data_IF_675798963171
#
_entry.id   IF_675798963171
#
_cell.length_a   1.000
_cell.length_b   1.000
_cell.length_c   1.000
_cell.angle_alpha   90.00
_cell.angle_beta   90.00
_cell.angle_gamma   90.00
#
_symmetry.space_group_name_H-M   'P 1'
#
loop_
_entity.id
_entity.type
_entity.pdbx_description
1 polymer ?
#
# COMPACT_ATOMS: atom_id res chain seq x y z
N UNK A 1 20.04 6.70 26.78
CA UNK A 1 19.57 6.49 25.52
C UNK A 1 21.16 6.22 24.32
N UNK A 2 21.02 4.72 23.66
CA UNK A 2 21.82 4.29 22.80
C UNK A 2 21.57 4.74 21.25
N UNK A 3 22.27 6.15 20.81
CA UNK A 3 21.89 6.24 19.49
C UNK A 3 22.24 4.97 18.80
N UNK A 4 21.15 4.40 18.27
CA UNK A 4 21.23 3.81 17.02
C UNK A 4 21.44 4.19 16.18
N UNK A 5 22.44 4.31 15.38
CA UNK A 5 22.68 4.80 13.82
C UNK A 5 22.74 3.78 12.80
N UNK A 6 21.61 4.47 12.36
CA UNK A 6 20.75 3.45 11.00
C UNK A 6 21.87 3.92 9.76
N UNK A 7 22.69 2.57 9.79
CA UNK A 7 23.84 2.05 8.53
C UNK A 7 22.98 1.70 7.17
N UNK A 8 22.24 2.32 6.57
CA UNK A 8 21.99 1.79 5.64
C UNK A 8 22.62 0.64 4.91
N UNK A 9 22.03 -0.21 4.42
CA UNK A 9 22.93 -1.32 3.40
C UNK A 9 23.06 -0.65 2.04
N UNK A 10 24.13 -0.49 1.66
CA UNK A 10 24.30 0.57 0.47
C UNK A 10 25.01 -0.75 -0.85
N UNK A 11 24.08 -0.96 -1.92
CA UNK A 11 24.28 -1.64 -2.41
C UNK A 11 25.33 -1.17 -3.67
N UNK A 12 26.45 -2.35 -3.74
CA UNK A 12 27.29 -2.00 -4.55
C UNK A 12 27.40 -0.95 -6.04
N UNK A 13 27.74 0.05 -6.13
CA UNK A 13 27.32 0.71 -7.51
C UNK A 13 27.01 -0.08 -8.33
N UNK A 14 27.61 -0.83 -8.66
CA UNK A 14 27.20 -1.83 -10.43
C UNK A 14 25.84 -2.44 -10.61
N UNK A 15 25.62 -2.66 -8.45
CA UNK A 15 23.94 -2.73 -8.75
C UNK A 15 22.92 -1.74 -8.71
N UNK A 16 23.22 -0.97 -8.05
CA UNK A 16 22.89 0.50 -8.16
C UNK A 16 22.61 0.60 -9.85
N UNK A 17 23.65 0.81 -10.61
CA UNK A 17 23.94 1.10 -11.92
C UNK A 17 22.88 0.28 -13.11
N UNK A 18 23.29 -0.72 -12.25
CA UNK A 18 22.38 -1.58 -13.31
C UNK A 18 20.60 -1.83 -13.16
N UNK A 19 20.58 -1.27 -11.70
CA UNK A 19 18.87 -0.69 -11.11
C UNK A 19 18.71 0.06 -12.12
N UNK A 20 19.29 1.35 -12.17
CA UNK A 20 19.29 2.45 -13.22
C UNK A 20 18.97 2.75 -14.15
N UNK A 21 19.88 1.30 -15.03
CA UNK A 21 19.95 1.41 -16.34
C UNK A 21 18.64 0.85 -16.79
N UNK A 22 18.45 -0.18 -15.58
CA UNK A 22 16.75 -1.42 -15.85
C UNK A 22 15.57 -0.22 -16.03
N UNK A 23 15.80 0.84 -15.03
CA UNK A 23 14.85 1.79 -14.87
C UNK A 23 14.57 2.84 -15.86
N UNK A 24 15.95 3.27 -16.46
CA UNK A 24 15.88 4.25 -17.37
C UNK A 24 15.21 3.71 -18.68
N UNK A 25 15.43 2.13 -18.69
CA UNK A 25 15.18 1.17 -20.46
C UNK A 25 13.49 1.22 -20.27
N UNK A 26 13.32 1.55 -18.86
CA UNK A 26 11.85 0.75 -18.69
C UNK A 26 11.18 1.95 -19.57
N UNK A 27 9.88 1.67 -20.09
CA UNK A 27 9.35 2.32 -20.68
C UNK A 27 9.07 3.94 -19.72
N UNK A 28 9.14 5.21 -20.65
CA UNK A 28 8.81 6.14 -20.16
C UNK A 28 7.83 6.26 -20.61
N UNK A 29 6.57 6.27 -19.52
CA UNK A 29 4.98 6.53 -19.99
C UNK A 29 4.92 7.84 -20.44
N UNK A 30 5.23 7.97 -21.54
CA UNK A 30 5.31 8.49 -23.09
C UNK A 30 5.35 7.97 -24.29
N UNK A 31 4.49 7.18 -24.42
CA UNK A 31 4.03 6.69 -25.93
C UNK A 31 2.63 7.77 -25.67
N UNK A 32 2.79 8.06 -27.42
CA UNK A 32 1.36 8.73 -27.58
C UNK A 32 -0.10 7.84 -26.98
N UNK A 33 -0.46 8.23 -26.01
CA UNK A 33 -2.18 7.89 -25.34
C UNK A 33 -2.31 8.98 -25.50
N UNK A 34 -3.27 9.69 -26.11
CA UNK A 34 -4.15 10.69 -26.00
C UNK A 34 -5.04 10.96 -25.06
N UNK A 35 -4.40 10.42 -23.84
CA UNK A 35 -5.41 10.77 -22.97
C UNK A 35 -4.65 11.39 -21.59
N UNK A 36 -4.67 12.05 -20.74
CA UNK A 36 -3.92 13.04 -19.85
C UNK A 36 -4.48 12.45 -19.00
N UNK A 37 -3.39 12.47 -17.23
CA UNK A 37 -3.35 11.98 -16.38
C UNK A 37 -4.81 13.11 -15.76
N UNK A 38 -5.60 12.80 -14.66
CA UNK A 38 -6.72 13.59 -14.55
C UNK A 38 -6.25 14.10 -13.28
N UNK A 39 -6.57 15.55 -12.66
CA UNK A 39 -6.18 15.70 -11.96
C UNK A 39 -6.77 15.28 -10.50
N UNK A 40 -8.07 14.81 -10.32
CA UNK A 40 -8.42 13.69 -9.08
C UNK A 40 -8.78 12.65 -9.78
N UNK A 41 -8.92 11.84 -9.16
CA UNK A 41 -9.60 10.29 -9.47
C UNK A 41 -10.45 9.88 -8.08
N UNK A 42 -11.34 9.30 -7.98
CA UNK A 42 -12.42 9.33 -6.72
C UNK A 42 -12.10 7.73 -6.92
N UNK A 43 -12.22 7.04 -5.66
CA UNK A 43 -12.01 5.55 -5.96
C UNK A 43 -13.54 4.82 -6.65
N UNK A 44 -14.86 5.53 -6.56
CA UNK A 44 -15.65 5.14 -7.21
C UNK A 44 -15.65 5.37 -8.84
N UNK A 45 -15.39 5.79 -9.17
CA UNK A 45 -14.70 5.96 -10.40
C UNK A 45 -13.84 4.42 -11.35
N UNK A 46 -12.65 3.95 -10.20
CA UNK A 46 -12.25 2.86 -10.64
C UNK A 46 -12.68 1.39 -9.69
N UNK A 47 -13.87 1.37 -8.51
CA UNK A 47 -13.77 0.53 -7.91
C UNK A 47 -15.21 1.03 -7.35
N UNK A 48 -16.20 -0.42 -7.83
CA UNK A 48 -17.76 0.62 -7.66
C UNK A 48 -17.98 0.41 -6.10
N UNK A 49 -18.33 1.05 -5.14
CA UNK A 49 -18.56 1.13 -3.69
C UNK A 49 -19.89 0.58 -3.10
N UNK A 50 -20.61 -0.03 -4.26
CA UNK A 50 -22.15 -0.96 -3.77
C UNK A 50 -21.86 -2.24 -2.92
N UNK A 51 -22.30 -1.98 -2.03
CA UNK A 51 -22.90 -3.61 -0.81
C UNK A 51 -22.55 -4.66 -2.19
N UNK A 52 -23.39 -4.74 -3.10
CA UNK A 52 -23.61 -5.88 -3.96
C UNK A 52 -22.33 -5.97 -4.62
N UNK A 53 -21.51 -4.67 -5.15
CA UNK A 53 -20.39 -5.18 -5.90
C UNK A 53 -19.13 -5.73 -5.02
N UNK A 54 -19.00 -5.14 -3.71
CA UNK A 54 -18.23 -5.35 -2.48
C UNK A 54 -18.68 -7.25 -2.46
N UNK A 55 -19.53 -7.38 -2.48
CA UNK A 55 -20.28 -9.06 -2.10
C UNK A 55 -19.74 -9.62 -3.35
N UNK A 56 -19.95 -9.23 -4.43
CA UNK A 56 -19.90 -10.35 -5.50
C UNK A 56 -18.21 -10.11 -5.61
N UNK A 57 -17.51 -9.31 -5.56
CA UNK A 57 -15.95 -9.40 -5.18
C UNK A 57 -15.40 -9.90 -4.45
N UNK A 58 -15.75 -10.07 -3.11
CA UNK A 58 -15.03 -11.08 -1.70
C UNK A 58 -15.62 -12.39 -2.41
N UNK A 59 -17.07 -12.41 -2.95
CA UNK A 59 -17.95 -13.75 -3.22
C UNK A 59 -16.23 -14.44 -4.00
N UNK A 60 -16.18 -14.07 -4.97
CA UNK A 60 -15.09 -14.60 -6.20
C UNK A 60 -13.88 -14.75 -5.65
N UNK A 61 -13.17 -13.71 -4.38
CA UNK A 61 -12.19 -13.19 -4.56
C UNK A 61 -11.39 -14.12 -3.32
N UNK A 62 -12.60 -14.93 -3.00
CA UNK A 62 -11.61 -15.60 -1.98
C UNK A 62 -11.05 -16.83 -2.29
N UNK A 63 -10.53 -17.13 -3.49
CA UNK A 63 -9.55 -18.37 -3.84
C UNK A 63 -9.11 -17.98 -5.14
N UNK A 64 -9.19 -16.55 -5.28
CA UNK A 64 -7.81 -15.89 -6.48
C UNK A 64 -6.35 -15.63 -5.95
N UNK A 65 -5.23 -16.12 -6.68
CA UNK A 65 -4.63 -15.25 -6.60
C UNK A 65 -4.27 -14.32 -6.83
N UNK A 66 -3.16 -13.51 -6.20
CA UNK A 66 -2.85 -11.92 -6.30
C UNK A 66 -3.64 -10.97 -5.49
N UNK A 67 -3.16 -9.79 -4.97
CA UNK A 67 -3.94 -9.04 -4.57
C UNK A 67 -4.11 -7.59 -5.17
N UNK A 68 -4.19 -7.70 -6.45
CA UNK A 68 -4.74 -7.04 -7.45
C UNK A 68 -5.89 -5.62 -6.89
N UNK A 69 -5.51 -4.33 -7.15
CA UNK A 69 -6.37 -3.35 -6.66
C UNK A 69 -6.06 -2.10 -7.51
N UNK A 70 -7.46 -1.24 -7.84
CA UNK A 70 -6.78 0.11 -8.49
C UNK A 70 -6.45 1.41 -7.72
N UNK A 71 -5.59 2.01 -8.15
CA UNK A 71 -5.18 2.48 -7.73
C UNK A 71 -5.26 4.37 -7.97
N UNK A 72 -6.08 4.22 -9.16
CA UNK A 72 -6.30 5.37 -9.97
C UNK A 72 -6.07 5.81 -11.58
N UNK A 73 -6.55 6.66 -12.16
CA UNK A 73 -6.33 6.97 -13.31
C UNK A 73 -4.68 7.65 -13.96
N UNK A 74 -4.43 6.44 -15.34
CA UNK A 74 -3.38 7.27 -16.08
C UNK A 74 -3.81 7.72 -17.47
N UNK A 75 -3.20 7.93 -18.25
CA UNK A 75 -3.38 8.26 -19.38
C UNK A 75 -3.63 7.15 -19.99
N UNK A 76 -3.57 5.62 -19.71
CA UNK A 76 -3.68 4.50 -20.49
C UNK A 76 -4.53 3.85 -19.69
N UNK A 77 -5.70 4.74 -19.19
CA UNK A 77 -6.59 3.57 -18.27
C UNK A 77 -6.34 3.65 -17.37
N UNK A 78 -6.67 2.58 -15.89
CA UNK A 78 -7.04 2.48 -14.54
C UNK A 78 -5.66 1.67 -14.38
N UNK A 79 -5.20 2.91 -13.33
CA UNK A 79 -3.42 2.19 -12.99
C UNK A 79 -3.73 0.86 -11.96
N UNK A 80 -3.70 -0.36 -11.74
CA UNK A 80 -3.32 -1.43 -10.64
C UNK A 80 -1.94 -1.78 -10.32
N UNK A 81 -1.95 -2.25 -8.80
CA UNK A 81 -0.87 -2.89 -8.07
C UNK A 81 -1.87 -3.70 -8.16
N UNK A 82 -0.39 -4.66 -7.45
CA UNK A 82 -1.00 -6.10 -7.37
C UNK A 82 0.44 -6.44 -6.34
N UNK A 83 0.18 -6.88 -5.49
CA UNK A 83 1.12 -7.15 -4.31
C UNK A 83 1.73 -8.58 -4.14
N UNK A 84 1.28 -9.44 -4.90
CA UNK A 84 1.89 -10.65 -5.37
C UNK A 84 2.67 -10.35 -6.87
N UNK A 85 2.49 -9.59 -7.77
CA UNK A 85 3.04 -9.51 -8.80
C UNK A 85 4.63 -8.23 -9.03
N UNK A 86 3.86 -7.36 -8.30
CA UNK A 86 4.53 -6.13 -8.20
C UNK A 86 5.67 -6.48 -6.70
N UNK A 87 5.26 -7.40 -5.97
CA UNK A 87 6.20 -7.79 -4.79
C UNK A 87 5.40 -7.43 -3.21
N UNK A 88 5.52 -8.02 -2.45
CA UNK A 88 4.54 -7.98 -0.95
C UNK A 88 4.98 -6.95 -0.24
N UNK A 89 5.89 -5.59 -0.96
CA UNK A 89 6.10 -4.53 -0.13
C UNK A 89 6.34 -3.45 -0.88
N UNK A 90 5.58 -2.10 -0.23
CA UNK A 90 5.31 -1.35 -1.25
C UNK A 90 5.91 -0.07 -0.38
N UNK A 91 6.54 0.92 -1.05
CA UNK A 91 7.10 2.42 -0.49
C UNK A 91 6.45 3.52 -1.37
N UNK A 92 6.00 4.32 -0.81
CA UNK A 92 4.99 5.66 -0.46
C UNK A 92 5.95 6.54 0.08
N UNK A 93 6.57 7.51 -1.09
CA UNK A 93 6.91 8.60 -0.54
C UNK A 93 6.55 10.04 -1.22
N UNK A 94 6.77 10.87 -0.23
CA UNK A 94 5.97 12.12 -0.50
C UNK A 94 6.47 13.12 0.17
N UNK A 95 6.76 14.38 -0.11
CA UNK A 95 6.78 15.58 0.82
C UNK A 95 5.16 15.98 1.31
N UNK A 96 5.19 16.19 2.71
CA UNK A 96 3.95 17.40 3.01
C UNK A 96 2.84 17.66 2.13
N UNK A 97 2.15 16.80 1.92
CA UNK A 97 0.89 17.95 0.83
C UNK A 97 0.86 17.19 -0.01
N UNK A 98 1.66 16.04 -0.17
CA UNK A 98 1.96 15.50 -1.76
C UNK A 98 0.99 14.45 -2.09
N UNK A 99 0.51 14.09 -1.21
CA UNK A 99 -0.82 12.96 -0.81
C UNK A 99 -0.50 12.02 -0.70
N UNK A 100 0.38 11.15 0.01
CA UNK A 100 1.06 10.07 0.44
C UNK A 100 -0.09 9.38 1.51
N UNK A 101 -0.65 10.40 2.29
CA UNK A 101 -2.03 9.72 3.14
C UNK A 101 -3.15 9.34 2.59
N UNK A 102 -3.40 9.88 1.43
CA UNK A 102 -5.13 10.00 0.89
C UNK A 102 -4.31 8.37 -0.36
N UNK A 103 -3.20 8.55 -0.70
CA UNK A 103 -2.91 7.49 -1.66
C UNK A 103 -3.00 5.94 -0.45
N UNK A 104 -2.13 6.12 0.48
CA UNK A 104 -2.20 4.61 1.75
C UNK A 104 -3.66 4.56 2.10
N UNK A 105 -4.64 5.36 2.35
CA UNK A 105 -6.21 4.84 2.57
C UNK A 105 -6.72 4.52 1.12
N UNK A 106 -6.43 5.23 0.04
CA UNK A 106 -6.77 4.65 -0.86
C UNK A 106 -6.54 3.23 -1.39
N UNK A 107 -5.69 2.88 -1.18
CA UNK A 107 -5.04 1.56 -1.62
C UNK A 107 -5.51 0.54 -0.81
N UNK A 108 -5.62 1.16 0.43
CA UNK A 108 -6.33 0.07 1.80
C UNK A 108 -7.51 -0.04 1.57
N UNK A 109 -8.48 0.93 1.47
CA UNK A 109 -10.08 1.12 1.23
C UNK A 109 -10.34 -0.16 -0.03
N UNK A 110 -9.62 0.16 -1.30
CA UNK A 110 -9.55 -0.53 -2.25
C UNK A 110 -9.27 -2.18 -2.13
N UNK A 111 -8.31 -2.52 -1.31
CA UNK A 111 -8.17 -3.48 -0.45
C UNK A 111 -9.28 -4.64 0.38
N UNK A 112 -9.59 -3.05 1.31
CA UNK A 112 -10.79 -3.83 2.07
C UNK A 112 -12.23 -4.45 1.28
N UNK A 113 -12.61 -3.55 -0.15
CA UNK A 113 -13.53 -3.81 -1.21
C UNK A 113 -13.82 -4.53 -1.57
N UNK A 114 -12.34 -5.15 -1.90
CA UNK A 114 -12.10 -6.24 -3.03
C UNK A 114 -11.84 -7.50 -2.43
N UNK A 115 -11.40 -8.10 -1.31
CA UNK A 115 -10.98 -9.09 -0.84
C UNK A 115 -11.74 -8.69 0.94
N UNK A 116 -12.26 -9.78 1.29
CA UNK A 116 -12.48 -10.31 2.69
C UNK A 116 -11.94 -10.73 3.87
N UNK A 117 -12.25 -10.23 5.30
CA UNK A 117 -11.35 -10.44 6.03
C UNK A 117 -10.19 -11.59 6.67
N UNK A 118 -11.28 -12.12 6.33
CA UNK A 118 -10.14 -13.88 6.07
C UNK A 118 -9.45 -13.86 5.03
N UNK A 119 -9.00 -13.31 4.56
CA UNK A 119 -8.04 -12.65 3.11
C UNK A 119 -6.90 -11.59 3.64
N UNK A 120 -7.58 -10.73 3.80
CA UNK A 120 -6.31 -9.59 4.00
C UNK A 120 -7.24 -9.60 5.53
N UNK A 121 -5.65 -8.82 6.63
CA UNK A 121 -5.97 -7.88 7.97
C UNK A 121 -4.99 -6.92 7.27
N UNK A 122 -5.48 -5.60 8.39
CA UNK A 122 -4.61 -4.77 8.49
C UNK A 122 -3.94 -4.29 9.72
N UNK A 123 -2.78 -4.23 9.73
CA UNK A 123 -2.46 -3.38 11.44
C UNK A 123 -2.22 -2.63 11.02
N UNK A 124 -2.63 -1.40 11.44
CA UNK A 124 -1.69 0.16 11.00
C UNK A 124 -1.15 0.86 12.42
N UNK A 125 0.54 1.45 11.83
CA UNK A 125 1.44 1.83 12.76
C UNK A 125 1.62 3.45 12.22
N UNK A 126 0.64 4.35 12.67
CA UNK A 126 0.81 5.74 12.47
C UNK A 126 1.61 6.74 13.24
N UNK A 127 3.18 7.32 13.13
CA UNK A 127 4.05 8.25 14.04
C UNK A 127 3.36 9.37 13.83
N UNK A 128 2.28 10.03 12.99
CA UNK A 128 1.69 11.52 13.55
C UNK A 128 0.45 11.53 14.09
N UNK A 129 0.12 10.83 15.50
CA UNK A 129 -1.23 11.44 15.93
C UNK A 129 -2.71 10.53 15.72
N UNK A 130 -2.21 9.40 14.93
CA UNK A 130 -3.19 8.69 13.99
C UNK A 130 -4.15 9.54 13.05
N UNK A 131 -3.40 10.50 12.68
CA UNK A 131 -4.13 11.95 11.69
C UNK A 131 -4.12 11.19 10.09
N UNK A 132 -3.39 9.68 9.86
CA UNK A 132 -3.01 9.56 8.68
C UNK A 132 -3.84 8.30 8.26
N UNK A 133 -3.79 7.30 9.68
CA UNK A 133 -4.27 6.14 9.15
C UNK A 133 -5.55 5.45 10.09
N UNK A 134 -5.35 6.27 11.20
CA UNK A 134 -6.75 6.11 12.00
C UNK A 134 -8.39 6.24 11.39
N UNK A 135 -8.71 7.00 10.67
CA UNK A 135 -9.93 6.82 9.55
C UNK A 135 -10.32 5.06 9.52
N UNK A 136 -8.89 4.59 9.16
CA UNK A 136 -9.16 3.08 8.78
C UNK A 136 -9.98 2.16 10.08
N UNK A 137 -9.32 2.65 11.49
CA UNK A 137 -9.25 1.44 12.29
C UNK A 137 -10.56 1.20 12.47
N UNK A 138 -11.85 1.44 11.61
CA UNK A 138 -12.94 0.89 11.82
C UNK A 138 -13.58 0.03 10.68
N UNK A 139 -12.52 0.00 9.48
CA UNK A 139 -12.78 -1.32 9.27
C UNK A 139 -12.74 -2.62 9.70
N UNK A 140 -13.57 -4.14 9.12
CA UNK A 140 -13.94 -5.43 9.88
C UNK A 140 -12.32 -5.86 9.71
N UNK A 141 -11.43 -5.50 8.44
CA UNK A 141 -10.47 -5.84 8.53
C UNK A 141 -8.90 -5.17 9.63
N UNK A 142 -9.60 -4.57 10.26
CA UNK A 142 -8.61 -3.70 10.77
C UNK A 142 -8.32 -4.88 12.29
N UNK A 143 -6.86 -5.45 12.47
CA UNK A 143 -6.74 -6.14 13.58
C UNK A 143 -6.16 -5.07 15.12
N UNK A 144 -5.94 -3.88 14.12
CA UNK A 144 -5.16 -3.13 15.26
C UNK A 144 -4.60 -1.34 14.93
N UNK A 145 -4.58 -0.60 15.22
CA UNK A 145 -3.95 0.45 15.17
C UNK A 145 -2.64 1.26 16.44
N UNK A 146 -1.95 1.45 16.09
CA UNK A 146 -0.94 1.82 16.83
C UNK A 146 -0.38 3.20 16.64
N UNK A 147 -0.36 4.52 17.47
CA UNK A 147 0.01 5.86 17.24
C UNK A 147 0.62 6.23 18.24
N UNK A 148 1.34 7.05 17.83
CA UNK A 148 2.49 8.33 18.64
C UNK A 148 3.07 6.83 19.78
N UNK A 149 3.89 6.16 18.76
CA UNK A 149 5.00 4.87 19.61
C UNK A 149 5.65 5.41 20.00
N UNK A 150 6.27 5.68 21.35
CA UNK A 150 7.80 5.84 21.90
C UNK A 150 8.28 4.38 21.47
N UNK A 151 9.84 4.75 21.33
CA UNK A 151 10.89 3.40 21.00
C UNK A 151 10.73 2.42 21.66
N UNK A 152 9.92 2.22 23.04
CA UNK A 152 9.88 0.92 23.72
C UNK A 152 8.58 0.51 23.37
N UNK A 153 7.63 1.08 23.54
CA UNK A 153 6.18 0.24 22.16
C UNK A 153 6.52 -0.09 20.72
N UNK A 154 7.63 0.50 20.03
CA UNK A 154 7.46 0.25 18.63
C UNK A 154 8.18 -1.00 18.73
N UNK A 155 9.61 -1.49 19.74
CA UNK A 155 10.05 -2.75 19.79
C UNK A 155 9.02 -3.82 20.37
N UNK A 156 7.91 -3.77 21.32
CA UNK A 156 7.28 -4.69 21.38
C UNK A 156 6.72 -5.29 20.64
N UNK A 157 5.78 -3.75 19.61
CA UNK A 157 5.30 -3.90 18.23
C UNK A 157 5.70 -4.83 17.27
N UNK A 158 6.75 -5.06 17.00
CA UNK A 158 7.72 -5.65 16.37
C UNK A 158 7.93 -7.07 16.60
N UNK A 159 8.56 -7.02 17.79
CA UNK A 159 8.45 -8.12 18.36
C UNK A 159 7.24 -8.86 18.43
N UNK A 160 6.09 -8.61 18.77
CA UNK A 160 4.90 -9.49 18.38
C UNK A 160 4.45 -9.30 16.95
N UNK A 161 4.94 -8.63 15.75
CA UNK A 161 4.81 -8.77 14.85
C UNK A 161 6.03 -9.97 13.91
N UNK A 162 6.65 -10.05 14.26
CA UNK A 162 7.45 -11.05 14.18
C UNK A 162 7.47 -12.61 14.47
N UNK A 163 7.00 -12.58 15.81
CA UNK A 163 6.15 -13.78 16.48
C UNK A 163 4.85 -14.11 14.94
N UNK A 164 3.83 -13.32 14.85
CA UNK A 164 2.57 -13.60 14.22
C UNK A 164 3.24 -14.23 12.33
N UNK A 165 4.29 -13.61 12.04
CA UNK A 165 4.91 -13.74 10.68
C UNK A 165 5.62 -15.01 10.85
N UNK A 166 6.30 -15.68 12.23
CA UNK A 166 6.89 -16.99 12.09
C UNK A 166 6.01 -18.43 12.74
N UNK A 167 4.49 -17.62 13.07
CA UNK A 167 3.32 -18.92 13.74
C UNK A 167 3.31 -19.96 12.52
N UNK A 168 3.36 -21.13 12.50
CA UNK A 168 3.36 -22.17 11.69
C UNK A 168 1.82 -22.43 10.96
#
# INVERSE_FOLDING_TARGET
MRETVFVPDLVPDQVFTGFCRRMAGAPRYGGEHGGSVPVACSLDEVLPLTLAATAERWGSSAHTNGLAVPLGRSASGTKMLDLQSDGPHLLVAGTTGSGKSELLRSITLALALSYPPERVNFFFIDFKGGSGLGPLSGLVHCVGLQTDLSGSEMERTLTSLRAEVQAP
#
